data_IF_274611059260
#
_entry.id   IF_274611059260
#
_cell.length_a   1.000
_cell.length_b   1.000
_cell.length_c   1.000
_cell.angle_alpha   90.00
_cell.angle_beta   90.00
_cell.angle_gamma   90.00
#
_symmetry.space_group_name_H-M   'P 1'
#
loop_
_entity.id
_entity.type
_entity.pdbx_description
1 polymer ?
#
# COMPACT_ATOMS: atom_id res chain seq x y z
N UNK A 1 86.17 -17.33 58.70
CA UNK A 1 84.85 -16.46 59.54
C UNK A 1 83.54 -16.73 58.67
N UNK A 2 82.63 -17.59 59.33
CA UNK A 2 81.24 -18.40 59.22
C UNK A 2 79.97 -17.97 58.44
N UNK A 3 79.08 -18.58 58.52
CA UNK A 3 77.82 -18.66 57.99
C UNK A 3 77.45 -19.00 56.71
N UNK A 4 76.94 -20.39 55.95
CA UNK A 4 75.86 -21.57 56.39
C UNK A 4 74.41 -20.24 56.58
N UNK A 5 73.44 -20.85 55.65
CA UNK A 5 72.19 -20.86 56.20
C UNK A 5 71.60 -21.02 54.77
N UNK A 6 70.67 -22.02 54.63
CA UNK A 6 69.70 -23.20 53.91
C UNK A 6 69.33 -22.11 52.64
N UNK A 7 68.90 -23.28 51.68
CA UNK A 7 67.58 -23.35 51.01
C UNK A 7 66.66 -23.14 50.63
N UNK A 8 65.90 -22.84 49.18
CA UNK A 8 64.53 -23.36 48.84
C UNK A 8 64.56 -23.73 47.67
N UNK A 9 63.80 -24.81 47.61
CA UNK A 9 63.12 -25.19 46.16
C UNK A 9 62.55 -24.14 45.22
N UNK A 10 62.74 -24.59 43.63
CA UNK A 10 61.59 -23.69 42.75
C UNK A 10 62.01 -24.99 41.41
N UNK A 11 61.17 -25.84 41.52
CA UNK A 11 60.74 -26.82 40.29
C UNK A 11 60.21 -25.64 39.03
N UNK A 12 60.69 -25.31 38.18
CA UNK A 12 59.95 -24.90 36.98
C UNK A 12 60.09 -25.46 35.47
N UNK A 13 59.65 -26.44 35.32
CA UNK A 13 59.28 -27.16 33.66
C UNK A 13 58.89 -25.92 33.60
N UNK A 14 59.40 -25.24 32.43
CA UNK A 14 58.74 -24.71 31.17
C UNK A 14 57.73 -25.21 30.27
N UNK A 15 56.86 -25.65 30.13
CA UNK A 15 55.94 -26.15 29.16
C UNK A 15 55.62 -25.53 27.57
N UNK A 16 55.15 -26.18 26.81
CA UNK A 16 54.57 -25.75 25.46
C UNK A 16 55.13 -25.60 24.20
N UNK A 17 55.70 -26.37 23.53
CA UNK A 17 55.28 -26.49 21.97
C UNK A 17 54.02 -25.99 21.49
N UNK A 18 53.98 -24.63 20.86
CA UNK A 18 52.23 -24.21 20.48
C UNK A 18 52.55 -24.39 19.05
N UNK A 19 51.96 -25.43 18.27
CA UNK A 19 51.95 -25.63 16.90
C UNK A 19 51.24 -24.05 16.42
N UNK A 20 52.17 -23.87 15.11
CA UNK A 20 51.62 -22.97 13.88
C UNK A 20 50.29 -23.28 13.78
N UNK A 21 49.53 -22.53 13.66
CA UNK A 21 47.87 -22.72 13.43
C UNK A 21 47.89 -21.49 11.88
N UNK A 22 47.96 -22.02 10.88
CA UNK A 22 48.32 -20.79 9.65
C UNK A 22 47.08 -20.23 9.45
N UNK A 23 47.01 -18.77 9.23
CA UNK A 23 46.10 -18.15 9.35
C UNK A 23 45.68 -18.40 7.93
N UNK A 24 44.02 -18.18 7.67
CA UNK A 24 43.37 -18.52 6.33
C UNK A 24 43.18 -16.82 5.39
N UNK A 25 44.21 -17.53 4.36
CA UNK A 25 44.05 -16.90 3.22
C UNK A 25 42.52 -16.34 3.00
N UNK A 26 42.09 -14.76 2.80
CA UNK A 26 41.02 -13.99 2.44
C UNK A 26 41.17 -14.31 0.77
N UNK A 27 40.19 -14.66 0.54
CA UNK A 27 40.19 -14.04 -1.32
C UNK A 27 38.99 -13.13 -1.32
N UNK A 28 39.29 -12.14 -1.75
CA UNK A 28 38.15 -10.89 -2.11
C UNK A 28 37.98 -11.28 -3.68
N UNK A 29 36.24 -11.24 -3.48
CA UNK A 29 35.98 -11.39 -4.33
C UNK A 29 35.52 -10.05 -5.53
N UNK A 30 35.30 -9.99 -6.80
CA UNK A 30 35.91 -8.26 -6.41
C UNK A 30 34.33 -7.74 -7.09
N UNK A 31 33.95 -6.74 -6.42
CA UNK A 31 33.05 -6.14 -6.44
C UNK A 31 32.72 -5.84 -8.22
N UNK A 32 31.61 -6.51 -8.81
CA UNK A 32 31.53 -5.96 -9.80
C UNK A 32 29.94 -4.65 -9.67
N UNK A 33 30.81 -3.23 -10.30
CA UNK A 33 30.00 -2.08 -10.22
C UNK A 33 29.45 -2.32 -11.57
N UNK A 34 28.25 -2.14 -11.27
CA UNK A 34 27.30 -1.71 -12.47
C UNK A 34 27.56 -0.77 -13.24
N UNK A 35 27.95 -0.15 -14.32
CA UNK A 35 28.13 1.43 -15.02
C UNK A 35 26.91 1.72 -15.68
N UNK A 36 25.84 2.47 -15.11
CA UNK A 36 25.08 2.64 -16.28
C UNK A 36 25.16 3.84 -17.08
N UNK A 37 24.96 3.42 -18.80
CA UNK A 37 25.60 4.36 -19.65
C UNK A 37 24.61 5.86 -19.39
N UNK A 38 25.01 6.68 -20.10
CA UNK A 38 24.14 8.16 -19.91
C UNK A 38 23.19 7.68 -20.98
N UNK A 39 22.01 7.72 -20.40
CA UNK A 39 20.63 7.88 -20.89
C UNK A 39 20.58 8.81 -22.24
N UNK A 40 20.29 8.60 -23.58
CA UNK A 40 19.93 9.87 -24.61
C UNK A 40 19.14 11.04 -23.96
N UNK A 41 18.64 11.66 -24.89
CA UNK A 41 18.36 13.45 -24.48
C UNK A 41 16.67 12.36 -25.01
N UNK A 42 16.99 11.67 -26.68
CA UNK A 42 15.34 11.38 -26.98
C UNK A 42 15.00 10.26 -26.39
N UNK A 43 15.82 9.16 -25.70
CA UNK A 43 14.48 8.58 -24.34
C UNK A 43 14.10 8.82 -23.54
N UNK A 44 15.32 10.16 -22.75
CA UNK A 44 14.78 10.42 -21.59
C UNK A 44 12.96 11.67 -22.20
N UNK A 45 13.10 12.18 -23.10
CA UNK A 45 12.12 13.03 -23.62
C UNK A 45 10.95 12.26 -23.95
N UNK A 46 11.32 10.67 -24.57
CA UNK A 46 10.39 9.89 -24.58
C UNK A 46 9.88 9.22 -23.61
N UNK A 47 10.44 8.59 -22.38
CA UNK A 47 10.11 8.13 -21.26
C UNK A 47 9.83 8.95 -20.29
N UNK A 48 9.53 11.00 -20.18
CA UNK A 48 9.22 11.48 -19.32
C UNK A 48 8.36 12.41 -19.69
N UNK A 49 7.82 12.13 -21.22
CA UNK A 49 7.02 13.03 -21.74
C UNK A 49 7.53 14.44 -22.19
N UNK A 50 8.65 14.56 -22.05
CA UNK A 50 9.58 16.05 -22.04
C UNK A 50 9.44 16.60 -23.37
N UNK A 51 9.62 17.84 -23.24
CA UNK A 51 9.99 18.41 -24.63
C UNK A 51 12.05 19.00 -24.08
N UNK A 52 12.02 19.16 -25.35
CA UNK A 52 13.65 19.49 -25.63
C UNK A 52 14.20 20.74 -24.77
N UNK A 53 13.28 22.02 -24.71
CA UNK A 53 13.53 22.78 -23.48
C UNK A 53 13.31 22.33 -21.97
N UNK A 54 12.70 21.30 -21.77
CA UNK A 54 12.36 20.90 -20.43
C UNK A 54 14.11 19.62 -20.05
N UNK A 55 14.28 19.14 -21.27
CA UNK A 55 15.25 17.93 -20.95
C UNK A 55 16.54 18.96 -21.03
N UNK A 56 16.92 20.18 -21.78
CA UNK A 56 18.03 21.03 -21.31
C UNK A 56 18.28 21.57 -20.09
N UNK A 57 16.77 22.77 -19.51
CA UNK A 57 17.18 22.26 -18.14
C UNK A 57 17.18 21.68 -17.48
N UNK A 58 16.83 20.32 -17.41
CA UNK A 58 16.73 19.01 -16.47
C UNK A 58 18.08 18.89 -16.76
N UNK A 59 19.47 18.85 -17.52
CA UNK A 59 20.56 18.59 -18.02
C UNK A 59 21.56 20.20 -17.20
N UNK A 60 21.07 21.04 -17.41
CA UNK A 60 21.88 21.66 -17.18
C UNK A 60 21.90 21.88 -15.34
N UNK A 61 20.71 21.62 -15.09
CA UNK A 61 20.47 21.62 -13.19
C UNK A 61 21.10 21.08 -12.58
N UNK A 62 21.19 19.28 -13.23
CA UNK A 62 21.94 18.25 -12.89
C UNK A 62 23.35 18.08 -13.05
N UNK A 63 24.29 18.88 -13.96
CA UNK A 63 25.12 19.44 -14.32
C UNK A 63 25.98 19.82 -13.05
N UNK A 64 25.10 20.84 -12.36
CA UNK A 64 25.95 21.89 -11.38
C UNK A 64 25.08 20.83 -9.96
N UNK A 65 24.45 22.03 -9.07
CA UNK A 65 23.95 21.23 -7.72
C UNK A 65 23.19 19.96 -7.78
N UNK A 66 22.36 20.16 -9.12
CA UNK A 66 21.26 19.10 -8.78
C UNK A 66 21.65 17.67 -8.73
N UNK A 67 23.13 17.22 -9.35
CA UNK A 67 23.49 16.04 -8.86
C UNK A 67 23.54 15.98 -7.68
N UNK A 68 23.72 16.43 -6.55
CA UNK A 68 24.08 16.60 -4.86
C UNK A 68 23.12 16.20 -4.55
N UNK A 69 21.95 17.13 -4.67
CA UNK A 69 20.66 17.22 -3.73
C UNK A 69 19.79 16.21 -4.77
N UNK A 70 19.12 16.36 -5.76
CA UNK A 70 18.22 15.33 -6.36
C UNK A 70 18.32 14.23 -7.45
N UNK A 71 19.72 13.72 -7.33
CA UNK A 71 20.54 12.56 -8.48
C UNK A 71 19.71 11.34 -7.94
N UNK A 72 18.81 11.07 -6.50
CA UNK A 72 17.48 10.07 -6.39
C UNK A 72 16.21 10.36 -6.69
N UNK A 73 15.84 11.59 -7.41
CA UNK A 73 14.25 12.37 -8.26
C UNK A 73 14.57 11.78 -9.65
N UNK A 74 13.35 11.81 -9.78
CA UNK A 74 13.07 11.56 -11.26
C UNK A 74 12.98 13.00 -12.07
N UNK A 75 13.52 13.06 -13.16
CA UNK A 75 13.45 14.41 -13.59
C UNK A 75 12.19 15.46 -14.08
N UNK A 76 11.19 14.89 -13.49
CA UNK A 76 9.86 15.90 -13.84
C UNK A 76 9.71 15.85 -12.17
N UNK A 77 9.54 15.49 -11.09
CA UNK A 77 9.85 16.00 -9.91
C UNK A 77 10.98 17.31 -9.89
N UNK A 78 11.87 16.92 -10.25
CA UNK A 78 13.45 17.85 -10.33
C UNK A 78 12.85 19.20 -11.45
N UNK A 79 12.38 18.91 -12.37
CA UNK A 79 11.93 20.08 -13.16
C UNK A 79 10.63 20.88 -12.60
N UNK A 80 9.70 20.16 -11.49
CA UNK A 80 9.19 20.87 -11.04
C UNK A 80 9.22 21.80 -9.24
N UNK A 81 10.42 21.09 -9.31
CA UNK A 81 11.10 21.94 -7.55
C UNK A 81 11.33 23.05 -8.20
N UNK A 82 12.31 22.95 -9.59
CA UNK A 82 12.88 24.16 -10.19
C UNK A 82 12.54 25.13 -11.16
N UNK A 83 10.86 24.53 -11.28
CA UNK A 83 11.16 25.93 -11.91
C UNK A 83 9.74 26.98 -11.60
N UNK A 84 10.08 27.91 -12.11
CA UNK A 84 9.46 29.51 -11.01
C UNK A 84 8.10 30.23 -12.19
N UNK A 85 7.76 29.21 -13.37
CA UNK A 85 6.49 29.62 -13.52
C UNK A 85 5.25 28.57 -13.31
N UNK A 86 4.05 29.17 -12.99
CA UNK A 86 3.18 28.51 -11.99
C UNK A 86 2.46 28.11 -13.19
N UNK A 87 2.35 27.89 -14.53
CA UNK A 87 2.05 27.33 -15.48
C UNK A 87 2.80 26.00 -15.49
N UNK A 88 3.82 26.12 -16.35
CA UNK A 88 4.68 25.10 -16.25
C UNK A 88 4.60 24.03 -15.21
N UNK A 89 5.22 24.74 -14.09
CA UNK A 89 5.12 24.18 -12.69
C UNK A 89 3.67 23.06 -12.40
N UNK A 90 2.72 23.65 -12.83
CA UNK A 90 1.56 22.87 -12.91
C UNK A 90 2.05 21.84 -13.46
N UNK A 91 1.75 22.22 -15.07
CA UNK A 91 2.27 20.52 -16.20
C UNK A 91 3.08 19.68 -15.43
N UNK A 92 4.35 20.15 -15.09
CA UNK A 92 4.97 19.00 -14.35
C UNK A 92 4.03 17.98 -13.41
N UNK A 93 3.35 19.17 -12.46
CA UNK A 93 2.64 18.17 -11.30
C UNK A 93 2.06 17.32 -12.31
N UNK A 94 1.23 17.37 -12.75
CA UNK A 94 -0.15 16.54 -13.47
C UNK A 94 0.93 15.50 -14.00
N UNK A 95 2.03 15.97 -15.17
CA UNK A 95 2.85 15.01 -15.63
C UNK A 95 3.22 13.64 -14.88
N UNK A 96 3.33 14.37 -13.56
CA UNK A 96 4.22 13.68 -12.31
C UNK A 96 2.87 12.52 -11.94
N UNK A 97 1.97 13.13 -11.48
CA UNK A 97 0.51 12.52 -11.38
C UNK A 97 -0.06 11.15 -12.55
N UNK A 98 0.14 11.35 -13.46
CA UNK A 98 -0.27 10.48 -14.53
C UNK A 98 0.42 9.35 -14.57
N UNK A 99 2.48 9.60 -14.23
CA UNK A 99 3.35 8.82 -14.06
C UNK A 99 2.99 8.04 -12.75
N UNK A 100 3.05 8.76 -11.67
CA UNK A 100 2.50 7.70 -10.65
C UNK A 100 1.25 6.92 -10.81
N UNK A 101 0.18 7.64 -10.74
CA UNK A 101 -1.08 6.69 -11.30
C UNK A 101 -0.72 5.39 -12.01
N UNK A 102 0.24 5.29 -12.76
CA UNK A 102 0.24 3.77 -13.83
C UNK A 102 1.50 3.29 -12.82
N UNK A 103 2.43 3.54 -12.13
CA UNK A 103 3.41 3.11 -11.35
C UNK A 103 2.81 2.14 -9.82
N UNK A 104 1.66 3.06 -10.08
CA UNK A 104 0.68 2.15 -8.64
C UNK A 104 0.24 0.68 -9.26
N UNK A 105 -0.87 1.73 -10.58
CA UNK A 105 -1.43 0.57 -10.99
C UNK A 105 -1.07 -0.84 -11.36
N UNK A 106 0.28 -0.89 -11.95
CA UNK A 106 1.16 -1.74 -11.96
C UNK A 106 1.89 -2.47 -10.95
N UNK A 107 1.90 -1.62 -9.97
CA UNK A 107 2.41 -2.93 -8.72
C UNK A 107 1.34 -3.43 -7.93
N UNK A 108 0.04 -2.53 -8.24
CA UNK A 108 -1.08 -2.70 -7.08
C UNK A 108 -1.47 -4.46 -8.52
N UNK A 109 -1.56 -4.48 -9.65
CA UNK A 109 -2.23 -5.66 -10.32
C UNK A 109 -1.28 -6.86 -10.36
N UNK A 110 0.31 -6.07 -9.80
CA UNK A 110 0.91 -7.46 -9.61
C UNK A 110 0.99 -7.75 -8.25
N UNK A 111 0.84 -6.88 -7.18
CA UNK A 111 0.57 -7.41 -6.14
C UNK A 111 -0.70 -8.80 -5.55
N UNK A 112 -1.59 -8.43 -6.71
CA UNK A 112 -2.84 -9.16 -6.61
C UNK A 112 -2.68 -10.07 -7.24
N UNK A 113 -2.39 -10.58 -8.77
CA UNK A 113 -1.88 -11.77 -9.09
C UNK A 113 -0.73 -12.42 -8.17
N UNK A 114 -0.02 -12.14 -7.53
CA UNK A 114 1.13 -12.98 -6.26
C UNK A 114 0.30 -13.09 -5.36
N UNK A 115 -1.12 -12.53 -4.64
CA UNK A 115 -1.97 -13.05 -3.94
C UNK A 115 -2.86 -14.07 -4.21
N UNK A 116 -3.07 -13.98 -5.70
CA UNK A 116 -4.10 -15.01 -5.96
C UNK A 116 -3.31 -16.07 -6.58
N UNK A 117 -1.72 -16.20 -6.85
CA UNK A 117 -0.93 -17.44 -7.10
C UNK A 117 -0.87 -17.83 -5.55
N UNK A 118 -0.47 -17.04 -4.81
CA UNK A 118 -0.50 -17.64 -3.42
C UNK A 118 -1.06 -18.45 -3.13
N UNK A 119 -2.22 -18.44 -2.82
CA UNK A 119 -3.41 -19.20 -3.00
C UNK A 119 -3.80 -20.19 -3.60
N UNK A 120 -3.79 -20.60 -4.93
CA UNK A 120 -3.24 -21.47 -5.72
C UNK A 120 -2.19 -22.58 -5.66
N UNK A 121 -1.19 -21.87 -4.86
CA UNK A 121 -0.20 -23.03 -4.74
C UNK A 121 0.46 -23.48 -3.50
N UNK A 122 -0.49 -22.38 -2.32
CA UNK A 122 -0.04 -22.69 -1.28
C UNK A 122 -1.15 -22.60 -0.38
N UNK A 123 -2.36 -22.49 -0.49
CA UNK A 123 -3.69 -22.04 -0.33
C UNK A 123 -3.25 -21.38 1.06
N UNK A 124 -4.11 -21.38 2.04
CA UNK A 124 -4.19 -20.56 3.41
C UNK A 124 -2.78 -20.61 4.10
N UNK A 125 -2.17 -21.32 3.95
CA UNK A 125 -0.86 -21.12 4.66
C UNK A 125 0.00 -19.64 4.67
N UNK A 126 0.37 -19.43 5.93
CA UNK A 126 0.90 -18.24 6.61
C UNK A 126 2.82 -18.47 5.46
N UNK A 127 2.73 -17.39 4.79
CA UNK A 127 4.23 -17.00 4.51
C UNK A 127 5.25 -17.26 5.14
N UNK A 128 5.23 -17.18 6.68
CA UNK A 128 5.90 -17.19 7.50
C UNK A 128 5.51 -17.92 8.56
N UNK A 129 5.97 -19.23 8.95
CA UNK A 129 5.75 -19.69 10.38
C UNK A 129 6.76 -19.35 11.72
N UNK A 130 6.31 -18.38 12.44
CA UNK A 130 6.92 -17.59 12.70
C UNK A 130 6.95 -18.83 14.32
N UNK A 131 6.55 -19.63 14.78
CA UNK A 131 6.17 -20.44 15.69
C UNK A 131 7.73 -21.85 15.38
N UNK A 132 8.21 -22.31 13.88
CA UNK A 132 9.12 -22.70 14.01
C UNK A 132 10.40 -21.85 14.06
N UNK A 133 10.49 -20.63 14.12
CA UNK A 133 11.65 -20.13 15.00
C UNK A 133 11.84 -20.48 16.76
N UNK A 134 13.44 -20.59 16.39
CA UNK A 134 13.97 -21.34 17.33
C UNK A 134 14.00 -20.57 19.61
N UNK A 135 13.92 -19.05 18.38
CA UNK A 135 13.94 -17.86 19.61
C UNK A 135 12.03 -18.04 20.28
N UNK A 136 11.47 -18.20 19.27
CA UNK A 136 9.92 -18.46 20.12
C UNK A 136 9.76 -19.71 20.53
N UNK A 137 10.34 -20.71 21.06
CA UNK A 137 10.62 -21.66 22.18
C UNK A 137 11.56 -21.56 22.93
N UNK A 138 12.06 -20.77 22.71
CA UNK A 138 13.30 -20.90 24.19
C UNK A 138 13.06 -19.69 24.77
N UNK A 139 12.07 -18.69 24.66
CA UNK A 139 11.28 -17.61 25.43
C UNK A 139 10.48 -17.67 26.11
N UNK A 140 9.87 -17.78 27.11
CA UNK A 140 8.79 -17.74 28.14
C UNK A 140 8.27 -16.04 27.68
N UNK A 141 8.89 -14.67 27.55
CA UNK A 141 8.25 -13.98 27.31
C UNK A 141 7.69 -13.85 26.20
N UNK A 142 8.10 -14.91 24.49
CA UNK A 142 7.54 -14.97 23.81
C UNK A 142 6.30 -15.38 23.82
N UNK A 143 6.08 -16.13 24.49
CA UNK A 143 5.26 -17.28 24.67
C UNK A 143 4.04 -16.67 25.16
N UNK A 144 4.03 -15.80 26.27
CA UNK A 144 3.09 -15.01 26.83
C UNK A 144 2.53 -14.03 25.86
N UNK A 145 3.62 -13.13 25.11
CA UNK A 145 3.26 -12.40 24.49
C UNK A 145 2.49 -12.55 23.03
N UNK A 146 2.84 -13.98 22.48
CA UNK A 146 2.25 -14.85 21.81
C UNK A 146 1.00 -14.97 21.87
N UNK A 147 0.42 -15.18 23.33
CA UNK A 147 -0.71 -15.84 23.81
C UNK A 147 -1.64 -14.26 24.36
N UNK A 148 -1.00 -13.38 24.85
CA UNK A 148 -1.60 -12.06 24.76
C UNK A 148 -1.74 -11.66 23.29
N UNK A 149 -1.31 -11.80 22.10
CA UNK A 149 -1.98 -11.33 20.76
C UNK A 149 -2.48 -12.21 20.58
N UNK A 150 -2.64 -13.56 20.40
CA UNK A 150 -3.65 -14.50 20.34
C UNK A 150 -5.45 -14.31 21.00
N UNK A 151 -5.29 -13.83 22.16
CA UNK A 151 -6.17 -13.21 23.24
C UNK A 151 -6.67 -12.03 22.25
N UNK A 152 -5.68 -10.84 22.02
CA UNK A 152 -6.06 -9.63 21.45
C UNK A 152 -6.38 -9.91 19.77
N UNK A 153 -5.92 -10.70 19.48
CA UNK A 153 -6.63 -11.49 17.89
C UNK A 153 -7.78 -11.91 17.83
N UNK A 154 -8.02 -12.71 18.58
CA UNK A 154 -9.26 -13.22 19.57
C UNK A 154 -10.28 -11.90 19.20
N UNK A 155 -9.93 -11.43 20.33
CA UNK A 155 -10.31 -10.38 20.68
C UNK A 155 -10.75 -9.42 19.89
N UNK A 156 -9.93 -9.28 19.11
CA UNK A 156 -9.92 -8.31 17.65
C UNK A 156 -11.06 -9.05 16.69
N UNK A 157 -10.72 -10.05 16.70
CA UNK A 157 -11.84 -10.74 15.57
C UNK A 157 -13.26 -10.87 16.16
N UNK A 158 -13.25 -11.05 17.49
CA UNK A 158 -14.81 -11.50 18.52
C UNK A 158 -14.99 -9.68 18.87
N UNK A 159 -14.01 -8.99 18.62
CA UNK A 159 -15.18 -7.43 18.49
C UNK A 159 -15.29 -7.10 17.00
N UNK A 160 -16.26 -6.89 16.55
CA UNK A 160 -16.44 -6.07 15.44
C UNK A 160 -16.14 -4.59 15.72
N UNK A 161 -15.00 -4.04 15.44
CA UNK A 161 -14.75 -3.09 14.81
C UNK A 161 -15.86 -2.44 13.92
N UNK A 162 -17.39 -2.98 14.39
CA UNK A 162 -18.58 -2.11 13.53
C UNK A 162 -17.47 -0.89 14.48
N UNK A 163 -17.50 0.39 13.84
CA UNK A 163 -18.29 2.23 14.43
C UNK A 163 -18.75 1.54 15.23
N UNK A 164 -18.55 2.38 16.11
CA UNK A 164 -19.90 2.46 17.44
C UNK A 164 -20.94 3.34 17.09
N UNK A 165 -20.75 3.84 15.56
CA UNK A 165 -22.20 4.86 15.17
C UNK A 165 -22.95 3.70 14.78
N UNK A 166 -23.71 3.51 15.95
CA UNK A 166 -25.15 3.10 15.96
C UNK A 166 -26.12 4.69 15.70
N UNK A 167 -25.20 5.97 15.43
CA UNK A 167 -25.73 6.94 15.28
C UNK A 167 -26.63 6.88 13.89
N UNK A 168 -27.72 6.92 14.35
CA UNK A 168 -28.90 7.09 13.01
C UNK A 168 -28.13 8.38 12.25
N UNK A 169 -27.45 7.53 11.20
CA UNK A 169 -26.71 9.22 9.95
C UNK A 169 -28.38 9.34 8.98
N UNK A 170 -28.96 10.78 9.47
CA UNK A 170 -29.83 11.00 8.29
C UNK A 170 -29.37 12.05 6.88
N UNK A 171 -29.24 11.34 5.74
CA UNK A 171 -28.93 12.13 4.45
C UNK A 171 -29.67 13.83 4.62
N UNK A 172 -27.91 14.25 4.18
CA UNK A 172 -28.40 16.10 3.85
C UNK A 172 -28.29 16.38 2.34
N UNK A 173 -28.66 17.46 1.82
CA UNK A 173 -27.97 17.74 0.64
C UNK A 173 -26.81 17.78 0.72
N UNK A 174 -25.87 17.52 -0.78
CA UNK A 174 -24.38 17.64 -0.19
C UNK A 174 -23.70 16.28 -0.14
N UNK A 175 -24.27 15.48 0.80
CA UNK A 175 -24.11 14.36 0.94
C UNK A 175 -23.72 13.47 -0.02
N UNK A 176 -22.56 12.88 0.12
CA UNK A 176 -22.19 11.87 -0.33
C UNK A 176 -22.23 10.12 -0.03
N UNK A 177 -22.87 9.15 -0.96
CA UNK A 177 -23.40 7.97 -0.03
C UNK A 177 -22.60 6.81 -1.29
N UNK A 178 -21.53 6.30 -0.77
CA UNK A 178 -20.93 5.43 -1.11
C UNK A 178 -21.53 3.57 -0.96
N UNK A 179 -22.52 3.59 -1.77
CA UNK A 179 -23.68 2.08 -1.98
C UNK A 179 -22.78 1.27 -2.30
N UNK A 180 -22.00 0.49 -1.14
CA UNK A 180 -21.55 -1.25 -1.96
C UNK A 180 -22.63 -2.31 -2.30
N UNK A 181 -22.42 -2.93 -3.59
CA UNK A 181 -23.35 -3.90 -4.44
C UNK A 181 -22.81 -4.76 -4.43
N UNK A 182 -23.39 -6.01 -4.75
CA UNK A 182 -22.62 -7.54 -5.40
C UNK A 182 -23.77 -7.69 -6.52
N UNK A 183 -23.37 -8.91 -7.62
CA UNK A 183 -23.98 -9.33 -8.19
C UNK A 183 -25.35 -10.20 -8.30
N UNK A 184 -24.95 -10.74 -7.15
CA UNK A 184 -26.45 -11.42 -5.94
C UNK A 184 -27.11 -10.53 -5.84
N UNK A 185 -26.95 -9.23 -5.25
CA UNK A 185 -27.63 -8.39 -4.45
C UNK A 185 -28.26 -7.41 -5.42
N UNK A 186 -30.01 -7.65 -5.63
CA UNK A 186 -31.08 -6.96 -6.38
C UNK A 186 -31.95 -6.22 -5.57
N UNK A 187 -32.89 -7.03 -5.55
CA UNK A 187 -34.59 -6.03 -4.66
C UNK A 187 -33.81 -5.12 -3.89
N UNK A 188 -33.19 -5.81 -2.69
CA UNK A 188 -32.04 -4.79 -1.77
C UNK A 188 -31.60 -3.61 -1.87
N UNK A 189 -30.94 -3.76 -2.42
CA UNK A 189 -29.78 -3.03 -3.36
C UNK A 189 -30.61 -2.37 -3.83
N UNK A 190 -31.39 -2.29 -5.01
CA UNK A 190 -32.25 -1.06 -5.76
C UNK A 190 -33.54 -0.53 -4.07
N UNK A 191 -33.99 -1.27 -3.26
CA UNK A 191 -34.58 -0.45 -2.86
C UNK A 191 -33.91 0.32 -2.01
N UNK A 192 -32.92 0.43 -1.44
CA UNK A 192 -31.83 1.00 -0.81
C UNK A 192 -31.30 1.90 -1.99
N UNK A 193 -30.85 2.05 -2.56
CA UNK A 193 -30.21 3.21 -3.78
C UNK A 193 -32.04 3.84 -4.20
N UNK A 194 -33.11 3.66 -4.22
CA UNK A 194 -34.27 4.35 -4.37
C UNK A 194 -34.23 4.98 -2.95
N UNK A 195 -34.41 4.65 -1.79
CA UNK A 195 -34.28 5.81 -0.89
C UNK A 195 -33.58 7.06 -0.60
N UNK A 196 -32.03 6.03 -1.56
CA UNK A 196 -31.25 7.19 -1.18
C UNK A 196 -31.39 8.70 -2.07
N UNK A 197 -32.08 8.23 -3.14
CA UNK A 197 -32.29 9.02 -4.20
C UNK A 197 -33.71 10.14 -4.30
N UNK A 198 -34.48 9.53 -3.54
CA UNK A 198 -35.46 10.07 -2.34
C UNK A 198 -34.72 11.35 -1.80
N UNK A 199 -33.94 11.40 -1.50
CA UNK A 199 -33.47 12.55 -0.54
C UNK A 199 -32.48 13.62 -1.55
N UNK A 200 -33.01 14.80 -1.71
CA UNK A 200 -32.83 15.77 -2.67
C UNK A 200 -30.97 16.56 -1.97
N UNK A 201 -30.17 16.25 -3.48
CA UNK A 201 -28.90 17.18 -3.62
C UNK A 201 -27.77 15.93 -2.91
N UNK A 202 -27.99 14.37 -2.61
CA UNK A 202 -27.28 13.90 -2.66
C UNK A 202 -26.58 13.25 -3.51
N UNK A 203 -25.65 12.89 -3.91
CA UNK A 203 -24.20 11.86 -4.99
C UNK A 203 -24.49 10.70 -4.50
N UNK A 204 -24.77 9.49 -5.18
CA UNK A 204 -24.58 8.35 -5.20
C UNK A 204 -22.96 7.66 -5.73
N UNK A 205 -22.22 7.01 -4.83
CA UNK A 205 -21.24 6.43 -5.17
C UNK A 205 -21.39 4.76 -5.54
N UNK A 206 -21.54 4.34 -6.93
CA UNK A 206 -21.95 3.02 -6.71
C UNK A 206 -21.10 2.17 -6.65
N UNK A 207 -20.45 0.77 -5.64
CA UNK A 207 -19.11 0.30 -5.97
C UNK A 207 -19.97 -1.19 -5.80
N UNK A 208 -19.13 -1.50 -7.00
CA UNK A 208 -19.39 -3.02 -7.28
C UNK A 208 -18.29 -4.15 -6.93
N UNK A 209 -18.39 -5.26 -5.88
CA UNK A 209 -18.00 -5.80 -5.23
C UNK A 209 -17.87 -7.57 -6.09
N UNK A 210 -16.96 -8.07 -6.51
CA UNK A 210 -17.34 -9.07 -6.95
C UNK A 210 -17.94 -9.36 -8.43
N UNK A 211 -17.86 -8.12 -9.02
CA UNK A 211 -18.13 -8.14 -10.46
C UNK A 211 -16.91 -8.19 -11.45
N UNK A 212 -17.11 -8.85 -12.24
CA UNK A 212 -15.60 -9.07 -13.13
C UNK A 212 -15.44 -7.76 -13.65
N UNK A 213 -15.90 -6.81 -14.21
CA UNK A 213 -15.46 -5.39 -14.84
C UNK A 213 -16.71 -4.80 -14.56
N UNK A 214 -16.37 -3.46 -15.11
CA UNK A 214 -17.35 -2.51 -15.04
C UNK A 214 -18.42 -2.45 -15.60
N UNK A 215 -18.60 -3.39 -16.92
CA UNK A 215 -20.05 -3.53 -17.93
C UNK A 215 -21.04 -4.30 -17.11
N UNK A 216 -20.39 -5.51 -16.35
CA UNK A 216 -21.16 -6.22 -16.14
C UNK A 216 -21.74 -5.33 -14.79
N UNK A 217 -20.69 -4.52 -14.02
CA UNK A 217 -21.72 -3.38 -12.94
C UNK A 217 -23.02 -2.75 -13.84
N UNK A 218 -22.70 -2.23 -14.58
CA UNK A 218 -23.57 -1.24 -15.69
C UNK A 218 -24.61 -2.23 -15.97
N UNK A 219 -24.45 -3.25 -16.07
CA UNK A 219 -25.55 -3.97 -16.70
C UNK A 219 -26.20 -4.53 -15.55
N UNK A 220 -26.03 -4.52 -14.82
CA UNK A 220 -26.59 -5.09 -12.99
C UNK A 220 -27.18 -3.72 -12.89
N UNK A 221 -26.91 -2.43 -12.83
CA UNK A 221 -27.41 -1.39 -13.11
C UNK A 221 -28.93 -0.93 -14.00
N UNK A 222 -28.33 -1.77 -14.91
CA UNK A 222 -29.69 -1.34 -16.01
C UNK A 222 -30.75 -2.14 -15.44
N UNK A 223 -30.60 -3.39 -14.59
CA UNK A 223 -31.86 -4.12 -14.03
C UNK A 223 -32.72 -3.09 -13.17
N UNK A 224 -32.38 -1.69 -12.66
CA UNK A 224 -32.67 -1.14 -11.68
C UNK A 224 -34.12 -0.36 -12.65
N UNK A 225 -35.10 -0.26 -11.88
CA UNK A 225 -36.38 0.00 -12.62
C UNK A 225 -36.62 1.25 -11.87
N UNK A 226 -36.43 2.50 -12.36
CA UNK A 226 -37.25 3.88 -11.68
C UNK A 226 -38.14 4.40 -12.50
N UNK A 227 -39.40 5.20 -12.08
CA UNK A 227 -40.18 5.33 -12.99
C UNK A 227 -39.68 6.86 -13.70
N UNK A 228 -40.50 6.87 -15.08
CA UNK A 228 -39.66 8.39 -16.45
C UNK A 228 -40.81 9.08 -15.42
N UNK A 229 -40.40 9.94 -14.68
CA UNK A 229 -39.02 11.31 -15.37
C UNK A 229 -38.11 11.14 -14.36
N UNK A 230 -37.81 9.99 -12.77
CA UNK A 230 -37.27 10.40 -12.18
C UNK A 230 -35.88 9.47 -12.13
N UNK A 231 -36.06 8.57 -13.28
CA UNK A 231 -34.91 7.89 -13.74
C UNK A 231 -33.92 8.72 -14.40
N UNK A 232 -34.33 9.40 -14.99
CA UNK A 232 -33.11 10.35 -15.78
C UNK A 232 -32.24 11.66 -14.87
N UNK A 233 -33.25 12.20 -13.88
CA UNK A 233 -32.90 13.26 -12.93
C UNK A 233 -32.22 12.30 -11.84
N UNK A 234 -32.16 10.98 -11.48
CA UNK A 234 -31.47 9.80 -11.12
C UNK A 234 -30.33 9.63 -11.67
N UNK A 235 -30.13 9.14 -12.21
CA UNK A 235 -29.31 8.87 -13.15
C UNK A 235 -28.06 9.85 -13.08
N UNK A 236 -28.38 11.17 -13.51
CA UNK A 236 -27.21 11.86 -13.46
C UNK A 236 -26.14 12.38 -12.19
N UNK A 237 -26.95 11.76 -10.72
CA UNK A 237 -26.71 11.63 -8.93
C UNK A 237 -25.87 10.62 -8.94
N UNK A 238 -25.74 9.85 -9.65
CA UNK A 238 -25.75 8.12 -10.06
C UNK A 238 -23.94 8.19 -10.49
N UNK A 239 -23.00 8.04 -9.56
CA UNK A 239 -21.61 7.42 -10.27
C UNK A 239 -21.75 5.93 -9.93
N UNK A 240 -20.74 4.87 -11.54
CA UNK A 240 -20.33 4.03 -10.91
C UNK A 240 -18.55 3.75 -10.68
N UNK A 241 -18.20 3.33 -9.61
CA UNK A 241 -17.04 3.19 -9.07
C UNK A 241 -16.09 2.08 -9.07
N UNK A 242 -15.26 1.58 -8.80
CA UNK A 242 -14.41 0.03 -8.60
C UNK A 242 -14.75 -0.01 -7.15
N UNK A 243 -14.72 -0.95 -6.63
CA UNK A 243 -14.73 -1.52 -5.52
C UNK A 243 -13.70 -1.14 -4.74
N UNK A 244 -13.57 0.19 -3.42
CA UNK A 244 -12.72 0.70 -2.76
C UNK A 244 -12.28 -0.43 -1.67
N UNK A 245 -11.25 -0.95 -1.18
CA UNK A 245 -11.14 -1.69 -0.21
C UNK A 245 -11.17 -0.69 1.26
N UNK A 246 -10.20 0.69 0.57
CA UNK A 246 -10.15 1.36 1.71
C UNK A 246 -10.85 2.25 2.45
N UNK A 247 -11.75 2.59 1.26
CA UNK A 247 -13.45 3.04 1.67
C UNK A 247 -14.21 2.63 2.50
N UNK A 248 -14.04 0.60 2.41
CA UNK A 248 -14.96 -0.36 2.68
C UNK A 248 -13.78 -0.96 4.07
N UNK A 249 -12.90 -0.12 4.57
CA UNK A 249 -12.22 -1.10 5.57
C UNK A 249 -13.25 -0.85 6.93
N UNK A 250 -12.85 -1.94 7.90
CA UNK A 250 -13.82 -2.52 8.69
C UNK A 250 -15.04 -3.45 8.52
N UNK A 251 -15.83 -3.02 7.22
CA UNK A 251 -16.97 -3.56 6.45
C UNK A 251 -16.41 -5.02 5.31
N UNK A 252 -15.51 -5.13 5.38
CA UNK A 252 -14.79 -6.23 4.61
C UNK A 252 -15.65 -7.74 4.82
N UNK A 253 -16.14 -7.68 5.94
CA UNK A 253 -17.21 -8.68 6.32
C UNK A 253 -18.79 -8.47 6.08
N UNK A 254 -18.92 -7.30 5.51
CA UNK A 254 -19.97 -6.94 5.61
C UNK A 254 -21.09 -7.12 4.31
N UNK A 255 -22.22 -7.43 4.46
CA UNK A 255 -22.90 -8.18 3.22
C UNK A 255 -23.67 -6.62 2.35
N UNK A 256 -23.70 -6.99 1.25
CA UNK A 256 -24.55 -5.80 0.14
C UNK A 256 -26.03 -6.05 0.82
N UNK A 257 -26.66 -5.13 0.58
CA UNK A 257 -26.35 -3.92 0.46
C UNK A 257 -25.65 -3.07 2.28
N UNK A 258 -24.33 -2.03 1.48
CA UNK A 258 -24.25 -1.47 2.78
C UNK A 258 -24.22 0.19 1.98
N UNK A 259 -24.40 0.99 2.83
CA UNK A 259 -23.99 2.70 1.71
C UNK A 259 -23.84 2.94 3.48
N UNK A 260 -22.63 3.79 2.92
CA UNK A 260 -21.61 4.79 4.06
C UNK A 260 -21.57 5.89 3.38
N UNK A 261 -22.26 6.80 4.17
CA UNK A 261 -22.70 8.42 4.22
C UNK A 261 -21.37 9.11 4.16
N UNK A 262 -21.05 9.91 3.41
CA UNK A 262 -19.82 10.81 3.57
C UNK A 262 -20.64 12.29 3.63
N UNK A 263 -19.60 12.97 3.88
CA UNK A 263 -19.54 14.53 4.24
C UNK A 263 -18.63 14.99 4.58
N UNK A 264 -18.14 16.18 3.18
CA UNK A 264 -17.01 16.58 3.26
C UNK A 264 -15.73 15.68 2.65
N UNK A 265 -15.89 14.93 2.63
CA UNK A 265 -14.95 13.31 2.04
C UNK A 265 -14.67 12.39 3.35
N UNK A 266 -15.56 12.74 4.62
CA UNK A 266 -14.88 11.57 5.62
C UNK A 266 -16.52 10.93 5.96
N UNK A 267 -16.41 9.31 6.04
CA UNK A 267 -17.44 8.82 6.70
C UNK A 267 -18.16 9.15 7.92
N UNK A 268 -19.32 9.99 8.07
CA UNK A 268 -20.23 10.26 8.82
C UNK A 268 -21.23 8.59 9.38
N UNK A 269 -20.82 7.61 8.73
CA UNK A 269 -22.42 6.93 9.40
C UNK A 269 -22.55 5.63 7.98
N UNK A 270 -22.82 4.79 8.59
CA UNK A 270 -23.69 3.86 7.64
C UNK A 270 -25.23 3.98 7.61
N UNK A 271 -26.28 3.64 6.62
CA UNK A 271 -27.70 3.68 6.50
C UNK A 271 -28.13 2.65 6.78
#
# INVERSE_FOLDING_TARGET
MPYALLILLGLGLSLSALGQVSAPTISHTPIASTRFEPVSDEALAEHWQLGAEDIEKYRRYMALEGRYFYGHLDPIMVLGIIETDVGKRREYADKYLQGERRRVSEQVSFATLVAARSLLLYGSEPLFDFAALPQATASPSFQSARAERQTMAAAVAQTPFLPSSTAVVTLASGDTVALLVTPQCLAPCYALLDQILHTDGVEVEVHGRGFADTDALIAWLGFWKAEPPQRQTHSERIQLKRFDPLLFSGYERAQAPLALVRRAGRVVGAL
#
